data_IF_674205312802
#
_entry.id   IF_674205312802
#
_cell.length_a   1.000
_cell.length_b   1.000
_cell.length_c   1.000
_cell.angle_alpha   90.00
_cell.angle_beta   90.00
_cell.angle_gamma   90.00
#
_symmetry.space_group_name_H-M   'P 1'
#
loop_
_entity.id
_entity.type
_entity.pdbx_description
1 polymer ?
#
# COMPACT_ATOMS: atom_id res chain seq x y z
N UNK A 1 9.48 24.49 -7.90
CA UNK A 1 8.26 23.83 -7.60
C UNK A 1 8.11 22.82 -8.85
N UNK A 2 8.33 21.66 -8.50
CA UNK A 2 8.31 20.09 -9.14
C UNK A 2 6.74 19.84 -9.24
N UNK A 3 6.03 20.00 -10.85
CA UNK A 3 4.57 19.75 -10.36
C UNK A 3 4.32 18.13 -10.60
N UNK A 4 4.03 17.58 -9.07
CA UNK A 4 3.78 16.35 -8.75
C UNK A 4 3.08 15.67 -9.13
N UNK A 5 1.98 16.27 -10.11
CA UNK A 5 0.64 16.34 -9.88
C UNK A 5 0.34 14.99 -11.04
N UNK A 6 0.78 14.40 -12.29
CA UNK A 6 1.40 13.45 -12.97
C UNK A 6 1.59 12.38 -11.95
N UNK A 7 2.41 12.38 -11.03
CA UNK A 7 2.53 10.94 -10.25
C UNK A 7 1.45 11.40 -8.77
N UNK A 8 1.07 12.08 -8.66
CA UNK A 8 -0.18 11.85 -7.76
C UNK A 8 -1.64 11.27 -8.07
N UNK A 9 -1.86 10.66 -6.96
CA UNK A 9 -3.16 9.95 -7.11
C UNK A 9 -4.12 9.90 -6.12
N UNK A 10 -5.47 10.29 -5.74
CA UNK A 10 -6.11 10.77 -4.81
C UNK A 10 -6.73 9.05 -4.86
N UNK A 11 -6.96 8.31 -3.70
CA UNK A 11 -7.41 7.16 -3.96
C UNK A 11 -8.38 6.86 -2.22
N UNK A 12 -9.85 6.00 -2.68
CA UNK A 12 -10.19 5.27 -0.94
C UNK A 12 -8.72 4.37 -0.83
N UNK A 13 -9.15 3.83 0.68
CA UNK A 13 -7.82 2.67 0.95
C UNK A 13 -8.39 1.49 -0.06
N UNK A 14 -9.86 1.46 0.10
CA UNK A 14 -11.24 0.31 -0.70
C UNK A 14 -9.41 0.15 -2.77
N UNK A 15 -10.07 1.43 -3.32
CA UNK A 15 -9.58 1.56 -4.33
C UNK A 15 -7.72 1.17 -4.43
N UNK A 16 -7.23 1.88 -3.80
CA UNK A 16 -5.88 1.32 -3.36
C UNK A 16 -5.71 0.20 -3.27
N UNK A 17 -6.15 -1.05 -2.46
CA UNK A 17 -6.15 -2.34 -2.85
C UNK A 17 -6.40 -2.83 -3.80
N UNK A 18 -7.52 -2.16 -4.53
CA UNK A 18 -7.44 -2.59 -6.10
C UNK A 18 -6.27 -2.36 -6.83
N UNK A 19 -6.29 -0.91 -6.60
CA UNK A 19 -4.97 -0.79 -7.93
C UNK A 19 -3.68 -1.21 -7.76
N UNK A 20 -3.18 -1.41 -6.58
CA UNK A 20 -1.49 -2.00 -6.18
C UNK A 20 -2.04 -3.59 -5.46
N UNK A 21 -2.39 -4.40 -5.88
CA UNK A 21 -3.58 -5.86 -5.30
C UNK A 21 -2.18 -7.05 -4.74
N UNK A 22 -0.88 -6.29 -4.88
CA UNK A 22 0.28 -7.26 -4.57
C UNK A 22 0.41 -7.30 -2.94
N UNK A 23 0.03 -6.10 -2.31
CA UNK A 23 0.08 -6.00 -1.04
C UNK A 23 -1.22 -5.34 -0.36
N UNK A 24 -1.33 -6.26 0.63
CA UNK A 24 -2.67 -6.30 1.61
C UNK A 24 -2.60 -5.22 2.70
N UNK A 25 -2.89 -3.78 1.55
CA UNK A 25 -2.32 -1.92 2.22
C UNK A 25 -3.27 -1.95 3.58
N UNK A 26 -4.77 -2.42 3.22
CA UNK A 26 -6.06 -1.93 4.54
C UNK A 26 -5.39 -2.65 5.68
N UNK A 27 -4.47 -3.84 6.16
CA UNK A 27 -3.69 -4.51 6.67
C UNK A 27 -2.76 -3.72 7.35
N UNK A 28 -1.69 -3.41 6.63
CA UNK A 28 -0.55 -3.06 7.34
C UNK A 28 -1.00 -1.65 7.91
N UNK A 29 -1.81 -0.76 6.98
CA UNK A 29 -1.81 0.81 7.58
C UNK A 29 -3.28 0.46 8.87
N UNK A 30 -3.79 -0.26 8.74
CA UNK A 30 -4.93 -0.31 10.07
C UNK A 30 -3.78 -0.86 11.55
N UNK A 31 -2.89 -1.93 10.71
CA UNK A 31 -2.12 -1.65 12.01
C UNK A 31 -1.20 -0.80 12.64
N UNK A 32 -0.93 -0.08 11.73
CA UNK A 32 -0.03 1.12 12.14
C UNK A 32 -0.86 2.38 12.99
N UNK A 33 -2.14 2.35 12.63
CA UNK A 33 -3.12 3.43 13.37
C UNK A 33 -3.75 3.27 13.89
N UNK A 34 -4.08 1.78 14.45
CA UNK A 34 -4.26 0.90 16.04
C UNK A 34 -3.52 1.47 16.88
N UNK A 35 -1.91 2.22 16.72
CA UNK A 35 -0.85 2.15 17.71
C UNK A 35 -1.55 3.69 18.29
N UNK A 36 -2.53 4.38 17.43
CA UNK A 36 -2.82 5.23 17.69
C UNK A 36 -4.06 5.93 18.29
N UNK A 37 -4.96 4.92 18.75
CA UNK A 37 -6.22 4.33 18.90
C UNK A 37 -6.86 4.97 17.58
N UNK A 38 -6.33 4.80 16.03
CA UNK A 38 -7.49 4.96 14.81
C UNK A 38 -8.14 4.18 14.04
N UNK A 39 -9.20 3.91 14.18
CA UNK A 39 -9.99 2.78 13.18
C UNK A 39 -10.18 3.08 11.80
N UNK A 40 -8.82 2.87 10.57
CA UNK A 40 -9.15 2.66 9.30
C UNK A 40 -10.15 2.21 8.48
N UNK A 41 -11.13 3.36 7.92
CA UNK A 41 -12.45 2.62 7.61
C UNK A 41 -11.71 2.40 6.16
N UNK A 42 -12.39 1.44 5.42
CA UNK A 42 -11.89 1.23 3.16
C UNK A 42 -12.30 2.58 3.28
N UNK A 43 -13.24 3.14 3.11
CA UNK A 43 -13.70 4.42 2.21
C UNK A 43 -12.49 5.71 2.88
N UNK A 44 -11.51 5.39 3.62
CA UNK A 44 -10.72 6.57 3.70
C UNK A 44 -10.15 7.09 3.01
N UNK A 45 -10.20 8.33 2.31
CA UNK A 45 -9.40 8.94 1.40
C UNK A 45 -7.64 8.52 1.58
N UNK A 46 -6.83 8.60 0.42
CA UNK A 46 -5.74 8.33 0.73
C UNK A 46 -5.03 9.07 -0.48
N UNK A 47 -3.56 9.77 -0.48
CA UNK A 47 -3.11 9.88 -1.60
C UNK A 47 -1.98 9.41 -2.11
N UNK A 48 -1.28 8.64 -2.76
CA UNK A 48 -0.10 8.15 -3.57
C UNK A 48 0.37 9.04 -4.68
N UNK A 49 1.52 9.58 -3.40
CA UNK A 49 2.54 10.59 -4.61
C UNK A 49 3.34 9.91 -5.49
N UNK A 50 3.68 9.15 -5.66
CA UNK A 50 3.97 7.62 -6.31
C UNK A 50 3.85 6.83 -6.91
N UNK A 51 2.59 6.44 -7.84
CA UNK A 51 2.16 5.30 -8.25
C UNK A 51 3.58 4.36 -8.25
N UNK A 52 4.34 4.71 -9.79
CA UNK A 52 5.22 3.74 -9.58
C UNK A 52 6.02 3.03 -8.69
N UNK A 53 6.50 3.97 -7.88
CA UNK A 53 7.21 3.09 -6.61
C UNK A 53 6.32 2.31 -5.77
N UNK A 54 4.83 2.63 -5.95
CA UNK A 54 3.82 1.46 -4.85
C UNK A 54 3.67 0.18 -5.34
N UNK A 55 3.71 0.16 -7.17
CA UNK A 55 3.89 -1.06 -8.11
C UNK A 55 5.73 -1.65 -7.60
N UNK A 56 6.08 -1.14 -7.88
CA UNK A 56 7.48 -1.65 -7.49
C UNK A 56 7.55 -2.17 -6.11
N UNK A 57 7.18 -1.72 -5.09
CA UNK A 57 7.27 -1.94 -3.64
C UNK A 57 6.40 -3.21 -4.11
N UNK A 58 5.34 -3.00 -4.28
CA UNK A 58 4.40 -4.36 -4.05
C UNK A 58 4.71 -5.92 -4.72
N UNK A 59 5.69 -5.59 -5.78
CA UNK A 59 6.54 -6.06 -6.47
C UNK A 59 7.73 -6.97 -5.63
N UNK A 60 8.46 -6.12 -4.80
CA UNK A 60 9.24 -6.55 -4.29
C UNK A 60 8.74 -7.12 -2.83
N UNK A 61 7.87 -6.49 -1.97
CA UNK A 61 7.37 -7.22 -0.96
C UNK A 61 6.53 -8.84 -0.96
N UNK A 62 6.04 -8.79 -2.58
CA UNK A 62 4.96 -10.34 -2.68
C UNK A 62 6.55 -10.98 -3.17
N UNK A 63 7.56 -10.84 -3.73
CA UNK A 63 8.66 -11.62 -4.02
C UNK A 63 9.24 -12.21 -2.83
N UNK A 64 9.58 -11.77 -1.98
CA UNK A 64 10.65 -11.64 -0.81
C UNK A 64 9.72 -12.24 0.21
N UNK A 65 8.08 -12.73 0.40
CA UNK A 65 7.21 -13.67 0.89
C UNK A 65 7.42 -14.70 0.25
N UNK A 66 7.38 -15.01 -0.95
CA UNK A 66 8.04 -16.33 -1.60
C UNK A 66 9.21 -16.77 -1.28
N UNK A 67 10.40 -16.08 -1.57
CA UNK A 67 11.12 -16.57 -0.82
C UNK A 67 11.76 -17.10 0.58
N UNK A 68 11.38 -16.33 1.52
CA UNK A 68 11.20 -16.58 3.12
C UNK A 68 10.16 -18.13 3.67
N UNK A 69 9.31 -18.18 2.79
CA UNK A 69 8.23 -19.29 2.96
C UNK A 69 9.22 -20.75 2.69
N UNK A 70 10.22 -20.62 1.32
CA UNK A 70 11.21 -21.70 0.64
C UNK A 70 12.22 -21.61 1.40
N UNK A 71 13.01 -21.04 2.27
CA UNK A 71 13.83 -20.98 3.03
C UNK A 71 13.64 -22.05 4.72
N UNK A 72 12.02 -21.69 4.96
CA UNK A 72 11.62 -22.43 6.34
C UNK A 72 10.45 -24.04 6.38
N UNK A 73 10.71 -24.63 5.26
CA UNK A 73 10.41 -26.07 5.11
C UNK A 73 12.07 -27.13 4.80
#
# INVERSE_FOLDING_TARGET
MHDTSWTTKRLTLDQMEYTFPKVNWHRILSSMFKKVNNELRRDEPAVVHNVHYFEQLGTILSSTNNRFEKYCT
#
